data_IF_906945566886
#
_entry.id   IF_906945566886
#
_cell.length_a   1.000
_cell.length_b   1.000
_cell.length_c   1.000
_cell.angle_alpha   90.00
_cell.angle_beta   90.00
_cell.angle_gamma   90.00
#
_symmetry.space_group_name_H-M   'P 1'
#
loop_
_entity.id
_entity.type
_entity.pdbx_description
1 polymer ?
#
# COMPACT_ATOMS: atom_id res chain seq x y z
N UNK A 1 17.95 0.60 -3.50
CA UNK A 1 17.33 -1.02 -2.93
C UNK A 1 15.89 -0.59 -2.94
N UNK A 2 15.49 0.93 -2.60
CA UNK A 2 13.80 1.24 -2.72
C UNK A 2 13.25 0.94 -3.91
N UNK A 3 13.69 1.41 -5.49
CA UNK A 3 12.54 1.56 -6.28
C UNK A 3 12.86 -0.22 -6.81
N UNK A 4 13.70 -0.77 -6.88
CA UNK A 4 13.48 -2.46 -6.67
C UNK A 4 13.04 -3.48 -5.92
N UNK A 5 12.50 -2.71 -4.43
CA UNK A 5 12.03 -3.22 -3.17
C UNK A 5 12.95 -4.37 -2.89
N UNK A 6 14.25 -3.98 -2.27
CA UNK A 6 15.41 -4.91 -1.78
C UNK A 6 15.43 -6.27 -3.18
N UNK A 7 15.33 -5.61 -4.37
CA UNK A 7 15.73 -6.94 -5.41
C UNK A 7 14.45 -7.55 -5.85
N UNK A 8 13.48 -7.29 -5.05
CA UNK A 8 12.08 -8.30 -5.55
C UNK A 8 11.37 -8.06 -6.41
N UNK A 9 11.49 -6.14 -7.37
CA UNK A 9 10.73 -5.98 -7.90
C UNK A 9 11.39 -6.53 -9.79
N UNK A 10 10.47 -6.56 -10.60
CA UNK A 10 10.93 -7.05 -12.34
C UNK A 10 11.98 -5.76 -12.51
N UNK A 11 12.31 -4.93 -12.16
CA UNK A 11 13.11 -3.71 -12.06
C UNK A 11 14.66 -4.10 -11.87
N UNK A 12 15.04 -5.31 -11.15
CA UNK A 12 15.94 -5.83 -10.81
C UNK A 12 17.11 -5.90 -11.81
N UNK A 13 18.02 -5.67 -12.36
CA UNK A 13 18.94 -6.09 -13.19
C UNK A 13 20.13 -6.58 -12.56
N UNK A 14 20.91 -7.45 -13.67
CA UNK A 14 21.91 -7.67 -13.47
C UNK A 14 23.04 -6.83 -12.75
N UNK A 15 23.11 -5.70 -13.77
CA UNK A 15 23.76 -4.46 -13.39
C UNK A 15 23.24 -3.75 -12.00
N UNK A 16 22.43 -4.07 -11.19
CA UNK A 16 22.10 -3.33 -10.02
C UNK A 16 22.20 -3.99 -8.95
N UNK A 17 22.63 -5.74 -9.24
CA UNK A 17 23.20 -6.63 -7.94
C UNK A 17 24.39 -6.31 -8.22
N UNK A 18 25.33 -6.07 -9.54
CA UNK A 18 26.82 -5.81 -9.51
C UNK A 18 27.48 -4.36 -8.94
N UNK A 19 26.15 -3.13 -8.38
CA UNK A 19 26.31 -2.60 -7.95
C UNK A 19 26.26 -2.51 -6.75
N UNK A 20 25.32 -3.43 -6.14
CA UNK A 20 25.14 -3.10 -4.77
C UNK A 20 26.65 -4.31 -3.75
N UNK A 21 26.88 -5.59 -4.93
CA UNK A 21 28.15 -6.37 -5.03
C UNK A 21 29.04 -5.35 -4.56
N UNK A 22 29.21 -4.72 -5.21
CA UNK A 22 30.67 -3.86 -5.18
C UNK A 22 30.46 -2.16 -4.06
N UNK A 23 29.53 -2.20 -3.84
CA UNK A 23 28.98 -1.13 -2.79
C UNK A 23 29.35 -2.35 -1.28
N UNK A 24 29.31 -3.59 -1.47
CA UNK A 24 29.20 -4.52 -0.25
C UNK A 24 30.91 -4.42 -0.38
N UNK A 25 31.83 -4.72 -0.72
CA UNK A 25 32.98 -4.70 -1.15
C UNK A 25 33.96 -3.44 -0.35
N UNK A 26 33.14 -2.33 -0.47
CA UNK A 26 33.83 -1.33 0.02
C UNK A 26 33.13 -1.20 1.67
N UNK A 27 32.68 -1.90 2.40
CA UNK A 27 32.57 -1.78 3.49
C UNK A 27 31.21 -1.21 3.64
N UNK A 28 30.05 -1.42 3.29
CA UNK A 28 28.91 -0.38 3.54
C UNK A 28 28.08 -1.76 4.56
N UNK A 29 27.47 -1.14 5.32
CA UNK A 29 26.47 -2.32 6.42
C UNK A 29 25.31 -2.43 5.44
N UNK A 30 25.21 -3.17 4.71
CA UNK A 30 24.58 -3.60 3.88
C UNK A 30 23.10 -4.48 5.18
N UNK A 31 23.47 -5.34 5.59
CA UNK A 31 22.05 -5.82 6.83
C UNK A 31 21.44 -4.29 7.46
N UNK A 32 22.73 -3.05 7.78
CA UNK A 32 21.65 -2.17 8.64
C UNK A 32 20.99 -1.63 7.73
N UNK A 33 21.79 -1.19 6.55
CA UNK A 33 20.79 -0.56 5.13
C UNK A 33 19.40 -1.26 5.41
N UNK A 34 19.34 -2.11 5.14
CA UNK A 34 18.03 -3.20 4.84
C UNK A 34 17.38 -3.04 6.18
N UNK A 35 17.65 -3.01 7.36
CA UNK A 35 16.55 -3.02 8.52
C UNK A 35 16.57 -2.01 8.62
N UNK A 36 17.09 -0.59 8.27
CA UNK A 36 17.04 0.67 8.72
C UNK A 36 15.42 0.96 8.24
N UNK A 37 15.97 0.82 6.44
CA UNK A 37 15.44 1.12 5.36
C UNK A 37 13.94 0.89 5.18
N UNK A 38 13.98 -0.55 5.73
CA UNK A 38 12.81 -1.16 5.04
C UNK A 38 11.28 -2.32 6.26
N UNK A 39 12.34 -2.62 7.62
CA UNK A 39 12.09 -3.40 8.49
C UNK A 39 11.65 -3.02 9.86
N UNK A 40 12.49 -1.75 10.00
CA UNK A 40 12.47 -0.50 11.54
C UNK A 40 11.18 -0.49 11.92
N UNK A 41 10.61 -0.43 13.00
CA UNK A 41 9.07 0.03 12.87
C UNK A 41 9.45 0.53 14.96
N UNK A 42 8.43 1.39 14.61
CA UNK A 42 8.44 1.51 16.03
C UNK A 42 7.28 0.91 16.44
N UNK A 43 7.01 1.23 18.20
CA UNK A 43 5.80 0.01 18.57
C UNK A 43 4.87 0.97 18.21
N UNK A 44 4.66 1.35 18.27
CA UNK A 44 3.69 2.29 17.87
C UNK A 44 3.12 1.64 16.55
N UNK A 45 3.93 2.04 15.49
CA UNK A 45 4.09 1.68 14.07
C UNK A 45 3.41 0.36 13.69
N UNK A 46 4.40 -0.54 14.67
CA UNK A 46 3.88 -2.10 14.60
C UNK A 46 2.06 -2.21 15.08
N UNK A 47 1.86 -1.56 16.08
CA UNK A 47 0.52 -1.66 16.66
C UNK A 47 -0.56 -1.53 15.45
N UNK A 48 -0.71 -0.37 14.82
CA UNK A 48 -1.24 0.14 14.00
C UNK A 48 -1.42 -0.77 12.55
N UNK A 49 -0.03 -1.02 12.32
CA UNK A 49 -0.12 -2.12 11.17
C UNK A 49 -0.70 -3.75 11.79
N UNK A 50 -0.70 -4.49 12.79
CA UNK A 50 -0.88 -5.47 13.16
C UNK A 50 -2.84 -4.87 13.71
N UNK A 51 -3.11 -3.94 14.02
CA UNK A 51 -4.51 -3.31 13.89
C UNK A 51 -5.24 -3.50 12.77
N UNK A 52 -4.43 -3.02 11.97
CA UNK A 52 -5.27 -2.57 10.46
C UNK A 52 -5.24 -3.94 9.68
N UNK A 53 -4.33 -5.13 9.66
CA UNK A 53 -4.72 -6.68 9.12
C UNK A 53 -5.89 -6.83 9.98
N UNK A 54 -5.42 -6.72 11.15
CA UNK A 54 -7.00 -7.80 12.08
C UNK A 54 -8.03 -7.37 11.67
N UNK A 55 -8.21 -5.67 11.18
CA UNK A 55 -9.41 -5.11 11.02
C UNK A 55 -10.03 -4.78 9.57
N UNK A 56 -9.14 -5.57 8.98
CA UNK A 56 -9.16 -5.71 7.42
C UNK A 56 -10.40 -6.20 6.94
N UNK A 57 -11.10 -5.78 5.81
CA UNK A 57 -12.02 -6.52 5.12
C UNK A 57 -11.97 -6.68 3.81
N UNK A 58 -12.01 -8.58 3.71
CA UNK A 58 -12.28 -9.09 1.98
C UNK A 58 -13.80 -8.69 1.72
N UNK A 59 -13.50 -8.41 0.64
CA UNK A 59 -14.56 -8.13 -0.53
C UNK A 59 -14.63 -8.31 -2.13
N UNK A 60 -15.53 -8.61 -3.07
CA UNK A 60 -15.53 -8.60 -3.73
C UNK A 60 -15.10 -10.02 -3.98
N UNK A 61 -15.96 -11.51 -3.62
CA UNK A 61 -15.21 -12.66 -3.91
C UNK A 61 -14.19 -12.92 -3.10
N UNK A 62 -13.73 -12.36 -2.01
CA UNK A 62 -12.50 -12.32 -0.97
C UNK A 62 -10.85 -12.27 -2.30
N UNK A 63 -11.01 -11.35 -3.38
CA UNK A 63 -10.07 -11.57 -4.14
C UNK A 63 -9.74 -9.83 -3.71
N UNK A 64 -9.98 -9.00 -3.01
CA UNK A 64 -10.00 -7.57 -2.72
C UNK A 64 -9.80 -7.39 -1.32
N UNK A 65 -9.43 -6.66 -0.41
CA UNK A 65 -9.23 -6.34 0.72
C UNK A 65 -8.87 -4.97 0.93
N UNK A 66 -9.64 -4.40 2.26
CA UNK A 66 -9.23 -3.17 2.49
C UNK A 66 -9.20 -2.94 3.80
N UNK A 67 -8.33 -1.88 4.63
CA UNK A 67 -9.00 -1.57 5.88
C UNK A 67 -8.80 0.34 5.67
N UNK A 68 -9.21 0.94 6.86
CA UNK A 68 -9.44 2.02 6.99
C UNK A 68 -8.51 2.53 8.25
N UNK A 69 -8.07 3.46 8.65
CA UNK A 69 -7.04 3.76 9.42
C UNK A 69 -7.45 5.31 9.75
N UNK A 70 -8.53 5.40 11.13
CA UNK A 70 -8.58 6.83 11.27
C UNK A 70 -6.95 8.00 12.02
N UNK A 71 -7.12 9.10 12.26
CA UNK A 71 -6.85 9.92 13.13
C UNK A 71 -6.73 10.00 14.45
N UNK A 72 -7.74 9.09 14.87
CA UNK A 72 -7.96 9.01 16.39
C UNK A 72 -7.74 7.42 17.03
N UNK A 73 -7.06 6.73 15.94
CA UNK A 73 -6.27 5.38 16.34
C UNK A 73 -4.99 5.58 15.98
N UNK A 74 -4.44 6.99 14.82
CA UNK A 74 -3.04 6.85 14.97
C UNK A 74 -2.52 7.84 16.25
N UNK A 75 -3.76 8.27 17.39
CA UNK A 75 -3.04 8.69 17.90
C UNK A 75 -3.32 8.27 18.99
N UNK A 76 -3.83 7.47 19.36
CA UNK A 76 -3.95 6.30 20.30
C UNK A 76 -2.86 5.37 20.49
N UNK A 77 -2.40 5.22 19.22
CA UNK A 77 -0.67 4.41 19.21
C UNK A 77 0.11 5.36 19.67
N UNK A 78 0.51 6.68 19.58
CA UNK A 78 1.25 7.59 19.74
C UNK A 78 1.69 7.85 18.35
N UNK A 79 1.47 7.75 16.75
CA UNK A 79 1.63 7.31 15.39
C UNK A 79 1.23 8.74 15.01
N UNK A 80 1.61 9.18 13.62
CA UNK A 80 1.40 10.18 12.58
C UNK A 80 1.12 9.64 11.34
N UNK A 81 0.65 9.95 10.51
CA UNK A 81 0.30 9.74 9.18
C UNK A 81 1.44 8.62 8.41
N UNK A 82 2.76 9.11 9.00
CA UNK A 82 3.66 7.96 8.23
C UNK A 82 3.87 7.09 8.62
N UNK A 83 2.94 6.63 9.94
CA UNK A 83 2.95 5.19 10.61
C UNK A 83 1.73 3.99 9.45
N UNK A 84 1.35 5.21 8.38
CA UNK A 84 0.23 3.82 7.08
C UNK A 84 1.20 3.27 6.43
N UNK A 85 2.29 3.76 6.25
CA UNK A 85 3.19 3.73 5.26
C UNK A 85 3.91 2.08 5.19
N UNK A 86 3.51 1.11 4.42
CA UNK A 86 3.68 -0.30 4.22
C UNK A 86 2.42 -0.90 4.28
N UNK A 87 0.88 -0.38 5.06
CA UNK A 87 -0.19 -1.25 5.13
C UNK A 87 -0.40 -1.94 4.33
N UNK A 88 -0.65 -0.97 3.25
CA UNK A 88 -1.59 -1.51 2.02
C UNK A 88 -0.64 -2.98 1.26
N UNK A 89 1.05 -2.76 1.38
CA UNK A 89 1.85 -3.77 1.14
C UNK A 89 1.46 -4.69 1.78
N UNK A 90 1.42 -5.18 3.15
CA UNK A 90 1.09 -6.15 4.07
C UNK A 90 -0.35 -6.77 3.74
N UNK A 91 -1.46 -6.11 3.17
CA UNK A 91 -2.59 -6.59 2.63
C UNK A 91 -2.30 -7.18 1.49
N UNK A 92 -1.73 -6.44 0.42
CA UNK A 92 -1.47 -6.94 -1.04
C UNK A 92 -0.59 -8.36 -0.99
N UNK A 93 0.26 -9.01 -0.17
CA UNK A 93 0.86 -10.31 0.23
C UNK A 93 0.05 -11.27 0.60
N UNK A 94 -1.43 -10.79 0.72
CA UNK A 94 -2.62 -11.91 1.78
C UNK A 94 -2.63 -13.13 0.20
N UNK A 95 -2.70 -14.44 0.78
CA UNK A 95 -2.86 -15.29 -0.62
C UNK A 95 -3.99 -14.86 -1.10
N UNK A 96 -4.49 -15.02 -2.14
CA UNK A 96 -5.54 -15.07 -2.73
C UNK A 96 -6.02 -13.46 -3.04
N UNK A 97 -5.33 -12.53 -2.47
CA UNK A 97 -6.05 -11.07 -2.87
C UNK A 97 -5.42 -10.70 -4.07
N UNK A 98 -6.23 -10.05 -4.90
CA UNK A 98 -5.74 -9.59 -6.40
C UNK A 98 -5.26 -7.97 -6.12
N UNK A 99 -6.24 -7.09 -4.99
CA UNK A 99 -6.40 -5.94 -4.96
C UNK A 99 -6.29 -5.29 -3.67
N UNK A 100 -5.37 -4.43 -3.12
CA UNK A 100 -5.78 -3.93 -1.56
C UNK A 100 -5.63 -2.68 -1.59
N UNK A 101 -6.31 -2.02 -1.35
CA UNK A 101 -6.90 -0.77 -0.48
C UNK A 101 -6.65 0.11 0.97
N UNK A 102 -6.00 1.04 1.08
CA UNK A 102 -6.08 1.57 2.35
C UNK A 102 -6.84 2.87 1.86
N UNK A 103 -7.52 2.80 3.26
CA UNK A 103 -7.89 4.47 3.45
C UNK A 103 -7.40 4.79 4.91
N UNK A 104 -6.95 6.05 4.55
CA UNK A 104 -6.11 6.87 5.85
C UNK A 104 -6.70 8.58 5.82
N UNK A 105 -7.16 8.55 6.86
CA UNK A 105 -7.87 10.13 7.71
C UNK A 105 -6.37 10.92 7.36
N UNK A 106 -6.03 12.77 6.27
CA UNK A 106 -5.35 13.29 6.64
C UNK A 106 -5.44 14.33 7.61
N UNK A 107 -6.66 14.73 8.55
CA UNK A 107 -6.48 15.83 8.94
C UNK A 107 -7.65 16.22 9.45
N UNK A 108 -8.55 16.14 7.90
CA UNK A 108 -9.96 17.04 8.23
C UNK A 108 -10.77 15.62 8.25
N UNK A 109 -11.57 15.14 8.87
CA UNK A 109 -12.64 14.25 9.27
C UNK A 109 -13.04 13.22 8.43
N UNK A 110 -13.73 14.44 6.86
CA UNK A 110 -14.26 13.26 6.11
C UNK A 110 -13.45 13.25 4.70
N UNK A 111 -12.10 13.71 4.94
CA UNK A 111 -11.51 13.59 4.35
C UNK A 111 -9.79 12.22 4.08
N UNK A 112 -10.11 11.45 2.96
CA UNK A 112 -9.20 10.09 3.27
C UNK A 112 -8.65 10.27 1.93
N UNK A 113 -7.31 9.73 1.79
CA UNK A 113 -6.22 9.30 1.24
C UNK A 113 -6.47 8.00 0.83
N UNK A 114 -6.56 7.76 -0.31
CA UNK A 114 -6.59 5.75 -0.47
C UNK A 114 -5.16 5.36 -1.21
N UNK A 115 -4.43 4.56 -0.56
CA UNK A 115 -3.80 3.96 -1.78
C UNK A 115 -3.81 2.32 -2.27
N UNK A 116 -3.78 2.43 -3.41
CA UNK A 116 -4.06 1.48 -4.11
C UNK A 116 -2.64 0.22 -4.43
N UNK A 117 -2.99 -0.74 -3.83
CA UNK A 117 -1.75 -1.95 -4.78
C UNK A 117 -2.73 -2.74 -5.81
N UNK A 118 -2.09 -3.62 -7.05
CA UNK A 118 -2.50 -4.94 -7.64
C UNK A 118 -1.76 -5.55 -7.58
N UNK A 119 -2.29 -7.17 -8.29
CA UNK A 119 -1.21 -8.01 -7.93
C UNK A 119 -1.72 -8.78 -9.72
N UNK A 120 -2.91 -8.64 -9.94
CA UNK A 120 -3.26 -8.37 -11.17
C UNK A 120 -3.21 -7.90 -12.32
N UNK A 121 -3.87 -8.01 -13.43
CA UNK A 121 -3.89 -7.40 -14.88
C UNK A 121 -4.90 -5.84 -14.59
N UNK A 122 -5.39 -6.08 -13.35
CA UNK A 122 -6.29 -4.26 -12.97
C UNK A 122 -5.52 -3.02 -13.06
N UNK A 123 -5.50 -2.45 -13.45
CA UNK A 123 -4.77 -0.72 -13.55
C UNK A 123 -5.54 -0.05 -12.60
N UNK A 124 -4.44 0.19 -11.46
CA UNK A 124 -4.77 0.74 -10.11
C UNK A 124 -4.57 2.25 -10.79
N UNK A 125 -3.97 2.88 -11.80
CA UNK A 125 -3.97 4.09 -11.78
C UNK A 125 -5.40 5.10 -12.53
N UNK A 126 -5.57 4.04 -13.30
CA UNK A 126 -6.86 4.74 -13.87
C UNK A 126 -8.10 4.16 -13.08
N UNK A 127 -8.09 3.34 -12.32
CA UNK A 127 -8.75 3.88 -10.92
C UNK A 127 -8.45 5.29 -9.77
N UNK A 128 -7.45 5.14 -9.70
CA UNK A 128 -7.03 6.45 -8.82
C UNK A 128 -7.37 7.44 -9.88
N UNK A 129 -6.95 7.95 -11.27
CA UNK A 129 -7.22 8.98 -12.10
C UNK A 129 -8.50 9.03 -12.17
N UNK A 130 -9.64 8.01 -12.25
CA UNK A 130 -11.52 8.87 -11.74
C UNK A 130 -11.36 9.47 -10.98
N UNK A 131 -10.70 9.65 -9.53
CA UNK A 131 -10.74 10.11 -8.75
C UNK A 131 -9.57 11.23 -8.32
N UNK A 132 -9.19 12.03 -9.35
CA UNK A 132 -8.68 13.37 -9.77
C UNK A 132 -7.05 12.72 -9.15
N UNK A 133 -6.61 11.55 -8.70
CA UNK A 133 -5.35 11.15 -7.98
C UNK A 133 -4.32 10.61 -9.39
N UNK A 134 -3.60 9.17 -9.15
CA UNK A 134 -2.30 8.83 -10.13
C UNK A 134 -1.60 8.02 -9.62
N UNK A 135 -0.53 7.45 -10.30
CA UNK A 135 0.31 6.52 -10.15
C UNK A 135 0.83 5.80 -11.47
N UNK A 136 1.07 4.36 -10.61
CA UNK A 136 1.47 3.55 -11.86
C UNK A 136 0.61 1.84 -11.89
N UNK A 137 0.52 1.87 -13.26
CA UNK A 137 -0.38 0.65 -12.98
C UNK A 137 -0.43 -0.26 -12.06
N UNK A 138 0.67 -0.63 -11.18
CA UNK A 138 0.59 -1.03 -10.14
C UNK A 138 0.41 -0.42 -8.29
N UNK A 139 0.25 0.37 -8.42
CA UNK A 139 0.44 1.06 -7.29
C UNK A 139 0.35 2.43 -7.55
N UNK A 140 -1.35 3.22 -6.98
CA UNK A 140 -1.92 4.17 -7.05
C UNK A 140 -2.09 5.07 -6.05
N UNK A 141 -2.45 5.99 -5.99
CA UNK A 141 -3.42 6.55 -5.21
C UNK A 141 -4.21 7.85 -5.51
N UNK A 142 -5.73 8.27 -4.65
CA UNK A 142 -5.83 9.64 -5.12
C UNK A 142 -6.44 9.99 -3.54
N UNK A 143 -7.21 11.59 -3.78
CA UNK A 143 -7.65 11.75 -2.12
C UNK A 143 -9.41 11.82 -2.46
N UNK A 144 -10.09 11.20 -1.67
CA UNK A 144 -11.42 11.28 -1.79
C UNK A 144 -12.34 12.03 -0.39
N UNK A 145 -12.79 12.77 -0.58
CA UNK A 145 -14.23 12.83 0.85
C UNK A 145 -15.31 12.27 0.37
N UNK A 146 -16.31 11.39 1.96
CA UNK A 146 -17.48 11.07 2.62
C UNK A 146 -16.73 10.10 3.48
N UNK A 147 -18.08 9.18 3.99
CA UNK A 147 -17.88 8.54 4.95
C UNK A 147 -17.38 6.76 3.74
N UNK A 148 -15.65 6.61 4.79
CA UNK A 148 -15.31 5.63 4.83
C UNK A 148 -16.13 4.54 3.40
N UNK A 149 -17.68 3.76 4.20
CA UNK A 149 -18.37 2.79 3.38
C UNK A 149 -18.57 3.77 2.03
N UNK A 150 -18.71 4.70 1.73
CA UNK A 150 -19.12 5.21 -0.02
C UNK A 150 -17.73 5.34 -0.88
N UNK A 151 -16.94 5.67 0.01
CA UNK A 151 -15.68 5.30 -0.73
C UNK A 151 -15.11 4.10 -1.00
N UNK A 152 -15.28 2.87 -0.60
CA UNK A 152 -15.29 1.68 -0.44
C UNK A 152 -16.01 1.32 -1.68
N UNK A 153 -17.23 1.55 -1.90
CA UNK A 153 -18.35 1.78 -2.46
C UNK A 153 -17.99 1.96 -4.36
N UNK A 154 -17.33 3.15 -4.27
CA UNK A 154 -17.14 4.05 -5.54
C UNK A 154 -15.68 3.22 -6.09
N UNK A 155 -15.34 2.41 -4.89
CA UNK A 155 -13.11 2.00 -5.92
C UNK A 155 -14.04 0.95 -6.20
N UNK A 156 -14.83 0.02 -5.48
CA UNK A 156 -15.32 -1.30 -5.54
C UNK A 156 -15.76 -1.62 -6.89
N UNK A 157 -16.54 -0.75 -7.45
CA UNK A 157 -17.43 -0.30 -8.25
C UNK A 157 -16.34 -0.07 -9.90
N UNK A 158 -15.50 0.61 -9.73
CA UNK A 158 -14.09 0.66 -10.72
C UNK A 158 -13.65 -0.36 -10.49
N UNK A 159 -13.40 -1.16 -9.66
CA UNK A 159 -12.79 -2.82 -10.03
C UNK A 159 -13.36 -3.69 -10.56
N UNK A 160 -14.29 -3.74 -9.88
CA UNK A 160 -15.52 -4.60 -11.03
C UNK A 160 -15.49 -3.73 -12.62
N UNK A 161 -16.02 -3.32 -12.77
CA UNK A 161 -15.84 -2.20 -14.46
C UNK A 161 -14.39 -2.87 -14.95
N UNK A 162 -13.47 -2.56 -14.34
CA UNK A 162 -12.21 -3.05 -14.98
C UNK A 162 -12.08 -5.00 -15.11
N UNK A 163 -12.45 -5.66 -13.91
CA UNK A 163 -12.65 -7.13 -14.54
C UNK A 163 -13.54 -7.53 -15.44
N UNK A 164 -14.77 -6.70 -15.43
CA UNK A 164 -15.73 -7.14 -16.65
C UNK A 164 -15.03 -6.74 -17.94
N UNK A 165 -14.00 -5.16 -18.44
CA UNK A 165 -13.19 -5.60 -19.37
C UNK A 165 -11.96 -6.20 -19.48
N UNK A 166 -11.58 -7.13 -18.63
CA UNK A 166 -10.77 -7.89 -18.45
C UNK A 166 -11.06 -9.30 -18.81
N UNK A 167 -12.23 -10.01 -19.37
CA UNK A 167 -13.34 -10.94 -19.66
C UNK A 167 -13.16 -11.15 -20.90
#
# INVERSE_FOLDING_TARGET
AHDTGIFKFSNTSRQTMEIAGFLMEKGIDFPKIIDDSFFAKTYGQAKIHGRAVLESVRILDNRCVYTVVTTDELREYGCTVKATDGIVDQLRIIEGIEIAFLLYQTGNPDEYKVSLRTNSAVDVSRIALSFGGGGHVKAAGCTMTGEPQEIVEKISGKIREQWEELK
#
